data_IF_895732911495
#
_entry.id   IF_895732911495
#
_cell.length_a   1.000
_cell.length_b   1.000
_cell.length_c   1.000
_cell.angle_alpha   90.00
_cell.angle_beta   90.00
_cell.angle_gamma   90.00
#
_symmetry.space_group_name_H-M   'P 1'
#
loop_
_entity.id
_entity.type
_entity.pdbx_description
1 polymer ?
#
# COMPACT_ATOMS: atom_id res chain seq x y z
N UNK A 1 -7.25 -31.23 -29.31
CA UNK A 1 -6.26 -31.47 -27.96
C UNK A 1 -6.51 -29.98 -27.13
N UNK A 2 -7.67 -30.67 -26.00
CA UNK A 2 -8.35 -29.88 -25.37
C UNK A 2 -7.38 -29.31 -24.25
N UNK A 3 -7.21 -27.99 -24.06
CA UNK A 3 -5.96 -27.18 -22.63
C UNK A 3 -6.79 -27.24 -21.68
N UNK A 4 -6.67 -28.20 -20.40
CA UNK A 4 -7.72 -27.92 -19.44
C UNK A 4 -7.86 -26.46 -18.84
N UNK A 5 -8.62 -26.19 -18.03
CA UNK A 5 -8.51 -24.54 -17.55
C UNK A 5 -8.06 -25.35 -16.12
N UNK A 6 -6.95 -24.67 -15.63
CA UNK A 6 -6.86 -25.09 -13.59
C UNK A 6 -7.29 -24.26 -13.08
N UNK A 7 -8.54 -25.00 -12.32
CA UNK A 7 -9.72 -23.81 -11.64
C UNK A 7 -8.53 -23.85 -10.31
N UNK A 8 -8.47 -22.58 -9.90
CA UNK A 8 -8.08 -22.07 -8.77
C UNK A 8 -8.46 -21.74 -7.57
N UNK A 9 -8.68 -23.20 -6.50
CA UNK A 9 -9.30 -22.79 -5.33
C UNK A 9 -8.79 -22.35 -4.27
N UNK A 10 -10.10 -20.95 -4.38
CA UNK A 10 -9.50 -20.24 -3.22
C UNK A 10 -9.97 -21.06 -1.48
N UNK A 11 -9.05 -21.11 -1.02
CA UNK A 11 -8.64 -21.26 0.40
C UNK A 11 -9.52 -20.35 1.20
N UNK A 12 -10.62 -20.82 1.82
CA UNK A 12 -11.44 -19.88 2.97
C UNK A 12 -10.94 -19.73 3.82
N UNK A 13 -10.10 -18.90 4.30
CA UNK A 13 -9.74 -18.55 5.86
C UNK A 13 -10.46 -18.99 6.52
N UNK A 14 -10.80 -20.05 7.27
CA UNK A 14 -11.44 -20.55 8.61
C UNK A 14 -11.63 -19.76 9.51
N UNK A 15 -12.44 -18.57 10.10
CA UNK A 15 -12.15 -18.50 11.53
C UNK A 15 -11.39 -18.74 12.37
N UNK A 16 -10.83 -18.81 13.20
CA UNK A 16 -10.02 -19.34 14.80
C UNK A 16 -10.85 -19.42 15.39
N UNK A 17 -11.45 -20.94 15.89
CA UNK A 17 -11.88 -21.04 17.07
C UNK A 17 -11.18 -20.60 18.59
N UNK A 18 -11.98 -19.60 19.40
CA UNK A 18 -11.44 -19.34 20.08
C UNK A 18 -11.29 -20.11 21.34
N UNK A 19 -10.23 -20.14 21.88
CA UNK A 19 -10.06 -20.87 23.09
C UNK A 19 -11.35 -20.69 24.43
N UNK A 20 -10.95 -21.87 24.64
CA UNK A 20 -12.06 -22.01 25.99
C UNK A 20 -12.22 -20.68 27.07
N UNK A 21 -10.99 -20.47 27.39
CA UNK A 21 -11.06 -19.37 28.01
C UNK A 21 -10.93 -17.96 27.26
N UNK A 22 -11.50 -17.50 26.14
CA UNK A 22 -11.85 -16.55 25.84
C UNK A 22 -12.96 -16.27 25.63
N UNK A 23 -13.76 -17.71 25.48
CA UNK A 23 -15.16 -18.43 25.03
C UNK A 23 -16.07 -17.48 26.72
N UNK A 24 -15.24 -17.76 27.79
CA UNK A 24 -16.17 -17.98 29.15
C UNK A 24 -15.99 -16.39 29.65
N UNK A 25 -14.55 -15.47 29.20
CA UNK A 25 -14.47 -14.33 29.21
C UNK A 25 -15.83 -13.74 28.48
N UNK A 26 -15.90 -13.93 27.30
CA UNK A 26 -17.18 -13.01 26.21
C UNK A 26 -18.23 -13.35 27.18
N UNK A 27 -18.65 -14.71 27.86
CA UNK A 27 -20.10 -14.59 28.30
C UNK A 27 -20.23 -14.30 29.55
N UNK A 28 -19.31 -13.67 30.37
CA UNK A 28 -18.95 -13.01 31.74
C UNK A 28 -18.88 -11.73 31.28
N UNK A 29 -18.18 -11.14 30.14
CA UNK A 29 -18.65 -9.99 29.85
C UNK A 29 -20.27 -9.77 29.31
N UNK A 30 -21.40 -10.55 28.48
CA UNK A 30 -21.89 -10.66 27.70
C UNK A 30 -23.02 -10.63 29.81
N UNK A 31 -23.29 -11.15 30.17
CA UNK A 31 -23.44 -11.27 31.56
C UNK A 31 -23.46 -9.81 32.13
N UNK A 32 -22.15 -9.14 32.44
CA UNK A 32 -21.91 -7.97 32.73
C UNK A 32 -22.71 -7.36 32.18
N UNK A 33 -23.08 -7.15 30.69
CA UNK A 33 -23.08 -6.14 30.29
C UNK A 33 -24.95 -6.08 29.62
N UNK A 34 -25.42 -7.45 29.91
CA UNK A 34 -26.58 -7.31 30.45
C UNK A 34 -27.46 -6.79 31.83
N UNK A 35 -26.64 -6.81 32.78
CA UNK A 35 -26.76 -6.19 34.04
C UNK A 35 -26.83 -4.51 33.84
N UNK A 36 -25.80 -4.37 33.35
CA UNK A 36 -25.48 -2.65 33.11
C UNK A 36 -27.08 -2.27 32.54
N UNK A 37 -27.07 -2.46 31.38
CA UNK A 37 -28.58 -2.61 30.62
C UNK A 37 -30.09 -2.42 31.28
N UNK A 38 -29.72 -3.35 32.41
CA UNK A 38 -31.38 -3.72 33.54
C UNK A 38 -30.88 -2.81 34.40
N UNK A 39 -29.98 -2.44 34.48
CA UNK A 39 -29.75 -0.80 35.77
C UNK A 39 -29.00 -1.35 36.99
N UNK A 40 -28.72 -2.92 36.94
CA UNK A 40 -28.10 -3.54 37.77
C UNK A 40 -26.88 -3.43 38.69
N UNK A 41 -26.31 -3.85 39.42
CA UNK A 41 -25.08 -3.61 40.29
C UNK A 41 -24.36 -4.63 39.49
N UNK A 42 -23.00 -4.20 38.68
CA UNK A 42 -22.06 -5.37 38.47
C UNK A 42 -21.18 -5.59 39.05
N UNK A 43 -20.42 -6.94 39.17
CA UNK A 43 -19.28 -7.34 40.32
C UNK A 43 -18.30 -6.32 39.90
N UNK A 44 -17.26 -6.41 40.73
CA UNK A 44 -15.93 -6.40 40.48
C UNK A 44 -15.00 -7.00 39.19
N UNK A 45 -14.77 -8.51 39.18
CA UNK A 45 -14.32 -8.95 38.15
C UNK A 45 -15.49 -9.20 36.56
N UNK A 46 -17.00 -9.34 36.93
CA UNK A 46 -17.51 -8.48 35.39
C UNK A 46 -17.43 -7.07 34.87
N UNK A 47 -17.08 -6.29 36.00
CA UNK A 47 -16.86 -5.24 35.50
C UNK A 47 -15.30 -5.27 35.08
N UNK A 48 -13.89 -5.49 35.40
CA UNK A 48 -13.11 -6.10 34.49
C UNK A 48 -12.93 -6.81 33.34
N UNK A 49 -13.79 -7.65 33.66
CA UNK A 49 -14.33 -8.64 31.84
C UNK A 49 -14.88 -7.76 31.05
N UNK A 50 -15.86 -6.87 31.58
CA UNK A 50 -16.41 -5.81 30.25
C UNK A 50 -15.37 -5.35 29.62
N UNK A 51 -14.32 -4.81 30.95
CA UNK A 51 -13.36 -3.83 30.35
C UNK A 51 -12.54 -4.43 28.90
N UNK A 52 -12.19 -5.82 29.41
CA UNK A 52 -11.14 -6.14 28.50
C UNK A 52 -11.57 -6.73 27.59
N UNK A 53 -12.88 -7.02 27.66
CA UNK A 53 -13.82 -7.42 26.39
C UNK A 53 -14.12 -6.00 25.82
N UNK A 54 -14.37 -5.24 26.24
CA UNK A 54 -15.08 -3.25 25.15
C UNK A 54 -13.08 -3.27 24.43
N UNK A 55 -12.51 -4.03 24.89
CA UNK A 55 -11.19 -3.26 24.89
C UNK A 55 -10.28 -4.37 23.04
N UNK A 56 -10.73 -5.01 23.62
CA UNK A 56 -10.73 -6.59 22.60
C UNK A 56 -11.38 -5.81 20.93
N UNK A 57 -12.91 -5.62 21.31
CA UNK A 57 -13.77 -5.40 20.80
C UNK A 57 -13.09 -3.54 19.91
N UNK A 58 -13.03 -2.89 20.59
CA UNK A 58 -12.52 -1.82 19.83
C UNK A 58 -11.03 -1.81 19.24
N UNK A 59 -10.16 -3.34 19.52
CA UNK A 59 -8.86 -3.52 18.93
C UNK A 59 -9.37 -4.00 17.22
N UNK A 60 -10.18 -4.72 17.54
CA UNK A 60 -10.88 -5.81 16.13
C UNK A 60 -11.70 -4.47 15.60
N UNK A 61 -12.08 -3.81 16.10
CA UNK A 61 -13.25 -2.69 14.95
C UNK A 61 -11.94 -1.55 13.93
N UNK A 62 -10.94 -1.88 14.79
CA UNK A 62 -9.91 -1.11 14.54
C UNK A 62 -9.02 -1.34 13.23
N UNK A 63 -8.68 -2.64 13.57
CA UNK A 63 -8.25 -3.68 12.47
C UNK A 63 -9.19 -3.75 11.38
N UNK A 64 -10.11 -3.93 11.74
CA UNK A 64 -11.42 -3.96 10.54
C UNK A 64 -11.58 -3.16 9.63
N UNK A 65 -11.23 -1.87 10.16
CA UNK A 65 -11.32 -0.21 9.65
C UNK A 65 -9.65 -0.19 8.79
N UNK A 66 -8.76 -0.45 9.42
CA UNK A 66 -7.13 -1.12 8.66
C UNK A 66 -7.60 -1.42 7.22
N UNK A 67 -8.19 -3.00 7.04
CA UNK A 67 -8.58 -3.35 6.59
C UNK A 67 -9.92 -3.11 4.97
N UNK A 68 -10.19 -1.81 5.45
CA UNK A 68 -11.31 -1.33 4.73
C UNK A 68 -11.20 0.07 4.29
N UNK A 69 -9.97 0.73 4.48
CA UNK A 69 -9.92 2.16 4.18
C UNK A 69 -10.16 2.51 2.38
N UNK A 70 -10.77 3.89 2.50
CA UNK A 70 -11.72 4.41 1.13
C UNK A 70 -10.58 4.58 0.52
N UNK A 71 -10.41 4.67 -0.61
CA UNK A 71 -9.04 5.04 -2.11
C UNK A 71 -8.90 6.52 -1.56
N UNK A 72 -10.15 7.31 -1.53
CA UNK A 72 -10.05 8.84 -0.52
C UNK A 72 -8.89 9.22 0.31
N UNK A 73 -9.62 8.81 1.25
CA UNK A 73 -8.90 8.70 2.77
C UNK A 73 -7.04 8.28 2.14
N UNK A 74 -6.65 7.03 1.92
CA UNK A 74 -5.76 6.50 1.51
C UNK A 74 -4.64 8.10 0.52
N UNK A 75 -5.91 8.20 -1.12
CA UNK A 75 -4.73 9.36 -1.06
C UNK A 75 -4.71 10.47 -0.88
N UNK A 76 -5.43 11.23 0.23
CA UNK A 76 -5.06 12.10 1.21
C UNK A 76 -3.97 11.81 2.26
N UNK A 77 -3.74 10.46 2.92
CA UNK A 77 -2.78 10.02 3.83
C UNK A 77 -1.42 10.29 2.68
N UNK A 78 -1.49 9.57 1.60
CA UNK A 78 0.13 9.29 0.47
C UNK A 78 0.27 10.88 0.17
N UNK A 79 -0.59 11.72 0.17
CA UNK A 79 0.05 13.00 -0.32
C UNK A 79 0.08 13.11 -2.11
N UNK A 80 -0.25 12.21 -2.53
CA UNK A 80 -0.18 11.73 -3.96
C UNK A 80 -1.40 11.68 -4.58
N UNK A 81 -1.05 11.80 -6.22
CA UNK A 81 -1.71 11.81 -7.07
C UNK A 81 -2.47 11.17 -7.50
N UNK A 82 -4.12 10.71 -7.83
CA UNK A 82 -4.26 9.31 -7.94
C UNK A 82 -4.11 8.37 -9.01
N UNK A 83 -3.70 9.11 -10.49
CA UNK A 83 -2.93 8.58 -11.66
C UNK A 83 -1.53 8.28 -11.29
N UNK A 84 -0.60 8.93 -10.42
CA UNK A 84 0.69 8.45 -9.52
C UNK A 84 0.29 7.15 -8.83
N UNK A 85 -0.48 6.77 -8.05
CA UNK A 85 -0.67 6.06 -7.24
C UNK A 85 -1.02 4.79 -8.07
N UNK A 86 -1.53 4.63 -9.17
CA UNK A 86 -2.72 3.46 -10.13
C UNK A 86 -0.81 3.09 -10.67
N UNK A 87 -0.28 4.09 -11.63
CA UNK A 87 1.26 3.91 -12.09
C UNK A 87 1.93 2.66 -11.13
N UNK A 88 1.94 3.35 -9.79
CA UNK A 88 2.99 3.00 -8.77
C UNK A 88 2.02 1.35 -8.64
N UNK A 89 0.95 1.55 -8.29
CA UNK A 89 0.42 0.31 -7.80
C UNK A 89 0.57 -1.10 -9.23
N UNK A 90 0.64 -0.62 -10.22
CA UNK A 90 0.81 -1.23 -11.83
C UNK A 90 2.18 -1.91 -11.56
N UNK A 91 3.31 -0.73 -11.26
CA UNK A 91 5.02 -0.82 -11.63
C UNK A 91 5.37 -1.58 -10.29
N UNK A 92 5.15 -1.14 -9.01
CA UNK A 92 5.44 -1.78 -8.00
C UNK A 92 4.78 -3.55 -6.77
N UNK A 93 3.32 -3.60 -8.30
CA UNK A 93 2.72 -4.94 -7.42
C UNK A 93 1.81 -4.43 -6.22
N UNK A 94 1.58 -2.74 -5.76
CA UNK A 94 1.19 -2.84 -4.46
C UNK A 94 -0.26 -2.61 -4.95
N UNK A 95 -1.32 -3.01 -3.73
CA UNK A 95 -2.64 -3.98 -3.69
C UNK A 95 -3.28 -2.73 -3.81
N UNK A 96 -3.73 -1.89 -4.68
CA UNK A 96 -4.27 -0.42 -4.87
C UNK A 96 -5.26 0.29 -6.41
N UNK A 97 -5.51 -0.92 -6.46
CA UNK A 97 -6.82 -1.78 -7.52
C UNK A 97 -8.43 -1.40 -6.69
N UNK A 98 -8.81 -1.73 -5.88
CA UNK A 98 -9.65 -1.84 -4.96
C UNK A 98 -10.59 -0.58 -4.34
N UNK A 99 -11.74 -0.41 -4.54
CA UNK A 99 -12.76 0.79 -3.79
C UNK A 99 -12.23 0.76 -2.40
N UNK A 100 -11.80 0.15 -1.99
CA UNK A 100 -11.15 0.18 -0.74
C UNK A 100 -9.75 -0.18 -0.37
N UNK A 101 -9.01 -0.16 0.65
CA UNK A 101 -7.24 -0.40 0.11
C UNK A 101 -6.89 -0.96 1.65
N UNK A 102 -6.84 -2.36 1.58
CA UNK A 102 -6.03 -3.59 2.99
C UNK A 102 -4.80 -2.54 3.62
N UNK A 103 -4.88 -1.86 4.47
CA UNK A 103 -3.34 -0.96 4.49
C UNK A 103 -2.58 -2.37 5.25
N UNK A 104 -3.13 -3.46 5.75
CA UNK A 104 -1.66 -4.27 6.31
C UNK A 104 -1.39 -4.99 4.83
N UNK A 105 -2.08 -5.26 4.10
CA UNK A 105 -1.64 -5.97 2.79
C UNK A 105 -0.57 -5.29 1.68
N UNK A 106 -0.81 -3.18 1.97
CA UNK A 106 -0.07 -2.40 1.29
C UNK A 106 1.41 -2.43 2.16
N UNK A 107 1.26 -2.11 3.66
CA UNK A 107 2.58 -2.62 3.98
C UNK A 107 3.37 -3.40 4.12
N UNK A 108 2.67 -4.60 4.18
CA UNK A 108 3.18 -5.99 3.75
C UNK A 108 4.07 -5.82 2.49
N UNK A 109 3.34 -5.08 1.19
CA UNK A 109 4.06 -4.94 0.05
C UNK A 109 4.92 -4.19 -0.06
N UNK A 110 5.06 -2.99 0.78
CA UNK A 110 6.29 -1.95 0.84
C UNK A 110 7.25 -2.77 1.56
N UNK A 111 7.44 -3.71 2.89
CA UNK A 111 8.41 -4.24 3.36
C UNK A 111 8.88 -5.20 2.55
N UNK A 112 8.00 -6.13 1.82
CA UNK A 112 8.56 -6.85 0.89
C UNK A 112 9.31 -6.55 -0.16
N UNK A 113 8.99 -5.06 -1.04
CA UNK A 113 9.77 -4.22 -1.77
C UNK A 113 10.66 -3.99 -1.79
N UNK A 114 11.06 -3.11 -0.43
CA UNK A 114 12.54 -2.48 0.68
C UNK A 114 13.25 -3.73 0.50
N UNK A 115 12.87 -4.48 1.01
CA UNK A 115 13.53 -6.06 1.88
C UNK A 115 14.23 -6.78 0.70
N UNK A 116 13.34 -6.81 -0.98
CA UNK A 116 13.76 -7.39 -2.54
C UNK A 116 14.62 -6.05 -2.86
N UNK A 117 14.91 -5.08 -2.42
CA UNK A 117 15.82 -4.04 -3.36
C UNK A 117 16.85 -3.65 -2.36
N UNK A 118 16.57 -4.02 -0.78
CA UNK A 118 17.75 -3.32 0.32
C UNK A 118 19.11 -3.34 -0.72
N UNK A 119 19.52 -4.10 -0.96
CA UNK A 119 21.17 -3.85 -1.03
C UNK A 119 21.18 -2.68 -2.71
N UNK A 120 20.53 -2.70 -3.30
CA UNK A 120 20.40 -1.85 -4.48
C UNK A 120 19.79 -0.14 -3.69
N UNK A 121 19.50 0.04 -2.65
CA UNK A 121 18.77 1.49 -2.02
C UNK A 121 20.06 1.31 -1.11
N UNK A 122 20.84 0.15 -0.55
CA UNK A 122 22.11 0.64 0.56
C UNK A 122 23.25 0.91 -0.10
N UNK A 123 23.39 0.42 -1.40
CA UNK A 123 24.54 1.10 -2.23
C UNK A 123 24.52 3.00 -2.39
N UNK A 124 25.12 3.51 -1.37
CA UNK A 124 25.13 4.68 -1.32
C UNK A 124 25.77 5.06 -2.80
N UNK A 125 24.87 5.44 -3.68
CA UNK A 125 25.13 5.80 -4.97
C UNK A 125 26.48 6.38 -5.10
N UNK A 126 27.75 5.75 -5.35
CA UNK A 126 28.96 7.15 -5.60
C UNK A 126 28.37 7.85 -6.99
N UNK A 127 27.47 7.44 -7.74
CA UNK A 127 26.68 7.72 -8.99
C UNK A 127 25.92 9.41 -8.07
N UNK A 128 25.49 9.52 -7.23
CA UNK A 128 24.73 10.61 -6.30
C UNK A 128 25.50 11.36 -5.61
N UNK A 129 26.45 10.63 -5.04
CA UNK A 129 27.89 11.23 -4.43
C UNK A 129 28.74 12.08 -5.17
N UNK A 130 29.06 11.35 -6.47
CA UNK A 130 29.49 11.81 -7.69
C UNK A 130 29.26 12.97 -7.68
N UNK A 131 30.00 14.08 -7.18
CA UNK A 131 29.84 15.81 -7.88
C UNK A 131 30.24 15.39 -9.50
N UNK A 132 28.45 15.88 -9.39
CA UNK A 132 28.53 17.33 -11.01
C UNK A 132 28.93 16.63 -12.27
N UNK A 133 29.38 15.62 -12.68
CA UNK A 133 30.14 15.70 -13.93
C UNK A 133 30.65 14.04 -14.12
N UNK A 134 30.18 12.94 -14.43
CA UNK A 134 30.31 11.85 -15.14
C UNK A 134 31.23 11.87 -16.92
N UNK A 135 31.80 11.48 -16.80
CA UNK A 135 32.54 12.01 -18.45
C UNK A 135 31.65 11.40 -19.43
N UNK A 136 30.53 10.26 -18.81
CA UNK A 136 29.68 9.56 -19.90
C UNK A 136 28.55 10.30 -19.96
N UNK A 137 27.75 11.56 -19.02
CA UNK A 137 26.76 12.02 -19.12
C UNK A 137 27.23 13.52 -19.34
N UNK A 138 28.39 13.84 -19.67
CA UNK A 138 28.91 15.26 -20.67
C UNK A 138 28.74 14.61 -22.50
N UNK A 139 29.05 13.59 -22.54
CA UNK A 139 28.98 12.76 -24.37
C UNK A 139 27.32 13.17 -24.09
N UNK A 140 26.32 12.43 -23.52
CA UNK A 140 25.25 12.42 -23.81
C UNK A 140 24.39 13.97 -23.81
N UNK A 141 24.42 14.86 -22.73
CA UNK A 141 24.63 15.81 -23.03
C UNK A 141 25.06 16.80 -24.37
N UNK A 142 26.14 16.50 -24.64
CA UNK A 142 26.83 17.01 -26.20
C UNK A 142 25.97 16.13 -27.24
N UNK A 143 25.85 14.98 -27.47
CA UNK A 143 25.19 14.61 -28.39
C UNK A 143 23.91 15.26 -28.41
N UNK A 144 23.24 14.73 -27.12
CA UNK A 144 21.94 16.01 -27.50
C UNK A 144 21.70 17.38 -28.12
N UNK A 145 22.62 17.94 -27.57
CA UNK A 145 22.41 19.19 -27.62
C UNK A 145 23.32 19.73 -29.54
N UNK A 146 24.05 18.83 -30.24
CA UNK A 146 24.07 18.28 -31.18
C UNK A 146 22.88 17.82 -32.30
N UNK A 147 22.25 17.27 -31.63
CA UNK A 147 20.85 17.12 -32.17
C UNK A 147 20.41 17.85 -32.41
N UNK A 148 20.12 18.66 -31.41
CA UNK A 148 18.39 19.95 -31.34
C UNK A 148 19.33 21.03 -31.83
N UNK A 149 20.87 21.12 -32.63
CA UNK A 149 20.85 22.16 -33.18
C UNK A 149 21.15 21.49 -34.74
N UNK A 150 21.01 20.17 -35.18
CA UNK A 150 20.97 19.55 -36.43
C UNK A 150 19.25 20.19 -36.79
N UNK A 151 18.41 19.56 -35.74
CA UNK A 151 16.72 19.60 -36.46
C UNK A 151 16.51 21.29 -36.15
N UNK A 152 17.10 22.29 -35.46
CA UNK A 152 17.03 23.59 -35.88
C UNK A 152 17.12 23.72 -37.54
N UNK A 153 18.58 23.39 -37.44
CA UNK A 153 18.68 23.70 -38.88
C UNK A 153 18.04 22.93 -40.28
N UNK A 154 17.59 21.73 -40.42
CA UNK A 154 16.68 21.15 -40.92
C UNK A 154 15.42 22.00 -40.81
N UNK A 155 14.49 22.42 -39.98
CA UNK A 155 13.33 22.93 -40.67
C UNK A 155 13.63 24.38 -41.09
N UNK A 156 14.99 24.93 -40.58
CA UNK A 156 15.43 26.22 -41.63
C UNK A 156 15.26 26.13 -42.78
N UNK A 157 15.98 24.61 -43.57
CA UNK A 157 16.49 24.46 -44.83
C UNK A 157 14.99 24.60 -45.42
N UNK A 158 14.31 23.72 -44.97
CA UNK A 158 12.70 23.13 -45.66
C UNK A 158 12.19 24.28 -45.86
N UNK A 159 12.02 25.68 -45.15
CA UNK A 159 11.30 26.48 -45.17
C UNK A 159 11.96 27.15 -46.32
N UNK A 160 13.22 27.52 -46.73
CA UNK A 160 13.71 28.12 -47.72
C UNK A 160 13.51 27.70 -49.14
N UNK A 161 13.30 26.14 -49.34
CA UNK A 161 13.15 25.70 -50.32
C UNK A 161 11.68 25.87 -51.12
N UNK A 162 10.72 26.24 -49.84
CA UNK A 162 9.06 25.81 -50.10
C UNK A 162 8.72 27.44 -51.06
N UNK A 163 9.26 28.40 -50.92
CA UNK A 163 9.22 29.90 -51.29
C UNK A 163 9.88 30.13 -52.58
N UNK A 164 10.38 29.55 -53.28
CA UNK A 164 10.69 30.02 -55.12
C UNK A 164 9.74 29.02 -55.87
#
# INVERSE_FOLDING_TARGET
MSRASKNNTTKATAKPRLGVAERLEKETATRAYRKVMAGESVTAEERSALKRYEKQQEEERRWQYYESIPQKHWREMSGRQTKVLHEQAEKYCIPFGEKTINLPRAVRSFHEFLAANARRLSEDDDLLDAAISSPALERYREERAILAKLDHRAIGNETLISTT
#
